data_IF_908429965945
#
_entry.id   IF_908429965945
#
_cell.length_a   1.000
_cell.length_b   1.000
_cell.length_c   1.000
_cell.angle_alpha   90.00
_cell.angle_beta   90.00
_cell.angle_gamma   90.00
#
_symmetry.space_group_name_H-M   'P 1'
#
loop_
_entity.id
_entity.type
_entity.pdbx_description
1 polymer ?
#
# COMPACT_ATOMS: atom_id res chain seq x y z
N UNK A 1 5.77 13.30 -10.50
CA UNK A 1 6.77 13.55 -10.13
C UNK A 1 6.83 13.34 -8.47
N UNK A 2 6.04 14.47 -7.89
CA UNK A 2 5.78 13.56 -6.17
C UNK A 2 5.24 12.11 -5.94
N UNK A 3 4.38 11.79 -6.57
CA UNK A 3 4.10 10.30 -6.43
C UNK A 3 4.82 9.15 -7.30
N UNK A 4 5.98 9.96 -8.09
CA UNK A 4 6.99 9.53 -7.87
C UNK A 4 7.75 8.39 -7.02
N UNK A 5 8.30 9.90 -6.52
CA UNK A 5 9.17 9.90 -5.59
C UNK A 5 8.51 9.09 -3.83
N UNK A 6 7.68 9.26 -3.64
CA UNK A 6 6.70 8.51 -2.20
C UNK A 6 6.66 6.79 -2.97
N UNK A 7 6.51 6.70 -4.29
CA UNK A 7 6.45 5.09 -5.06
C UNK A 7 7.94 4.66 -4.54
N UNK A 8 9.03 5.64 -4.91
CA UNK A 8 10.53 4.26 -4.92
C UNK A 8 10.77 4.16 -3.59
N UNK A 9 10.24 5.35 -2.68
CA UNK A 9 10.67 4.76 -0.86
C UNK A 9 9.29 3.93 -0.74
N UNK A 10 8.29 3.90 -0.76
CA UNK A 10 7.28 2.64 -1.16
C UNK A 10 7.99 1.19 -1.16
N UNK A 11 8.46 1.22 -2.34
CA UNK A 11 9.15 0.42 -2.90
C UNK A 11 10.31 -0.69 -2.67
N UNK A 12 11.30 0.66 -2.25
CA UNK A 12 12.26 0.13 -1.16
C UNK A 12 12.08 -0.33 -0.10
N UNK A 13 11.33 0.44 0.73
CA UNK A 13 10.78 -0.53 2.05
C UNK A 13 9.98 -1.75 1.88
N UNK A 14 9.21 -1.79 0.75
CA UNK A 14 8.52 -3.19 0.96
C UNK A 14 9.72 -4.26 0.36
N UNK A 15 10.55 -4.30 -1.12
CA UNK A 15 11.79 -4.98 -0.75
C UNK A 15 12.36 -5.21 0.57
N UNK A 16 12.64 -4.26 1.41
CA UNK A 16 13.31 -4.16 2.55
C UNK A 16 12.45 -5.31 3.61
N UNK A 17 11.31 -5.34 3.67
CA UNK A 17 10.18 -6.12 4.25
C UNK A 17 10.41 -7.59 4.03
N UNK A 18 10.52 -7.83 2.74
CA UNK A 18 10.70 -9.27 2.07
C UNK A 18 12.68 -9.68 2.58
N UNK A 19 13.25 -8.74 2.76
CA UNK A 19 14.98 -8.96 2.98
C UNK A 19 14.92 -9.15 4.57
N UNK A 20 14.43 -8.68 5.74
CA UNK A 20 14.63 -8.23 6.91
C UNK A 20 13.38 -9.36 7.64
N UNK A 21 13.40 -11.07 7.47
CA UNK A 21 12.22 -11.99 7.88
C UNK A 21 12.02 -11.44 9.15
N UNK A 22 11.03 -11.68 10.09
CA UNK A 22 10.65 -11.43 11.33
C UNK A 22 11.34 -11.89 12.79
N UNK A 23 11.57 -13.09 12.21
CA UNK A 23 12.35 -14.14 12.98
C UNK A 23 14.20 -14.07 12.99
N UNK A 24 14.54 -13.59 12.17
CA UNK A 24 15.58 -13.26 12.52
C UNK A 24 15.51 -11.64 12.91
N UNK A 25 15.30 -10.71 12.20
CA UNK A 25 15.30 -9.05 12.86
C UNK A 25 14.62 -8.48 12.78
N UNK A 26 13.29 -8.98 13.92
CA UNK A 26 12.31 -8.26 14.05
C UNK A 26 12.16 -6.87 13.86
N UNK A 27 13.56 -6.11 14.51
CA UNK A 27 13.01 -4.75 14.46
C UNK A 27 13.46 -3.45 13.40
N UNK A 28 14.68 -4.41 12.66
CA UNK A 28 14.75 -4.14 11.14
C UNK A 28 13.29 -4.43 10.18
N UNK A 29 13.06 -5.25 10.42
CA UNK A 29 11.51 -5.61 9.32
C UNK A 29 10.56 -4.76 9.86
N UNK A 30 10.02 -4.48 11.45
CA UNK A 30 9.17 -3.69 11.89
C UNK A 30 9.57 -2.31 11.28
N UNK A 31 10.70 -1.57 11.35
CA UNK A 31 11.47 -0.33 10.83
C UNK A 31 10.98 -0.23 9.50
N UNK A 32 10.84 -1.44 8.39
CA UNK A 32 10.64 -1.59 6.75
C UNK A 32 9.09 -1.52 6.74
N UNK A 33 8.24 -1.59 7.99
CA UNK A 33 6.61 -1.92 7.90
C UNK A 33 6.66 -0.40 7.79
N UNK A 34 6.92 0.38 9.31
CA UNK A 34 6.96 1.58 9.79
C UNK A 34 6.84 2.61 8.66
N UNK A 35 8.00 2.41 7.35
CA UNK A 35 7.90 3.40 6.75
C UNK A 35 7.29 2.68 4.93
N UNK A 36 7.01 1.61 4.97
CA UNK A 36 6.32 0.93 3.37
C UNK A 36 4.63 1.26 3.77
N UNK A 37 3.96 1.31 4.18
CA UNK A 37 2.65 1.40 4.66
C UNK A 37 2.50 2.69 4.67
N UNK A 38 3.05 3.92 5.82
CA UNK A 38 2.57 5.16 5.75
C UNK A 38 2.78 6.24 4.59
N UNK A 39 3.69 5.49 3.90
CA UNK A 39 4.61 6.37 2.42
C UNK A 39 3.27 5.92 1.43
N UNK A 40 2.72 4.52 1.72
CA UNK A 40 2.03 4.36 0.50
C UNK A 40 0.47 5.26 0.39
N UNK A 41 0.24 5.75 1.44
CA UNK A 41 -1.23 6.79 1.71
C UNK A 41 -0.85 8.04 1.12
N UNK A 42 0.42 8.69 0.98
CA UNK A 42 0.66 9.84 0.25
C UNK A 42 0.65 10.06 -1.20
N UNK A 43 1.10 8.11 -1.50
CA UNK A 43 1.37 8.13 -2.70
C UNK A 43 -0.48 7.09 -2.76
N UNK A 44 -0.89 7.17 -2.53
CA UNK A 44 -2.01 6.47 -2.69
C UNK A 44 -3.16 7.97 -3.73
N UNK A 45 -3.13 9.16 -2.73
CA UNK A 45 -3.53 10.16 -2.80
C UNK A 45 -2.96 11.04 -4.13
N UNK A 46 -1.73 10.55 -4.25
CA UNK A 46 -0.79 11.26 -5.49
C UNK A 46 -1.36 10.67 -6.55
N UNK A 47 -2.01 9.12 -6.84
CA UNK A 47 -2.89 8.40 -7.77
C UNK A 47 -4.30 9.07 -8.04
N UNK A 48 -5.02 9.68 -7.28
CA UNK A 48 -6.00 9.65 -7.12
C UNK A 48 -6.28 10.92 -7.73
N UNK A 49 -5.69 12.01 -7.05
CA UNK A 49 -5.50 13.57 -8.04
C UNK A 49 -5.01 12.99 -9.58
N UNK A 50 -3.73 12.54 -9.98
CA UNK A 50 -3.34 11.88 -10.93
C UNK A 50 -4.67 11.94 -12.18
N UNK A 51 -5.35 10.61 -11.57
CA UNK A 51 -6.43 10.35 -12.50
C UNK A 51 -7.48 11.81 -12.49
N UNK A 52 -7.62 12.34 -11.66
CA UNK A 52 -8.92 13.26 -12.03
C UNK A 52 -7.83 14.16 -12.95
N UNK A 53 -6.89 14.69 -12.57
CA UNK A 53 -6.42 15.28 -13.66
C UNK A 53 -6.00 15.05 -15.35
N UNK A 54 -5.90 14.07 -15.17
CA UNK A 54 -6.13 13.21 -16.71
C UNK A 54 -7.29 13.36 -16.98
N UNK A 55 -7.71 14.22 -18.49
CA UNK A 55 -9.01 13.57 -19.16
C UNK A 55 -9.92 13.19 -19.92
N UNK A 56 -8.25 11.76 -19.88
CA UNK A 56 -8.30 10.68 -20.55
C UNK A 56 -9.09 9.64 -20.09
N UNK A 57 -8.41 9.77 -18.97
CA UNK A 57 -8.89 8.60 -17.98
C UNK A 57 -10.30 8.89 -17.39
N UNK A 58 -10.79 7.60 -16.96
CA UNK A 58 -12.32 7.52 -16.12
C UNK A 58 -12.43 7.51 -14.86
N UNK A 59 -13.19 8.30 -14.68
CA UNK A 59 -12.71 8.89 -13.24
C UNK A 59 -13.48 7.95 -11.99
N UNK A 60 -14.04 6.64 -12.79
CA UNK A 60 -14.49 5.94 -12.11
C UNK A 60 -13.15 4.89 -11.28
N UNK A 61 -12.17 4.85 -11.89
CA UNK A 61 -10.67 4.36 -12.07
C UNK A 61 -10.57 4.81 -10.20
N UNK A 62 -10.55 5.97 -10.67
CA UNK A 62 -10.38 6.41 -8.74
C UNK A 62 -11.49 5.77 -7.62
N UNK A 63 -12.27 5.29 -7.77
CA UNK A 63 -13.18 4.96 -6.80
C UNK A 63 -12.56 4.27 -6.27
N UNK A 64 -11.59 2.60 -7.31
CA UNK A 64 -10.94 1.47 -6.68
C UNK A 64 -9.70 1.96 -5.85
N UNK A 65 -9.09 3.43 -6.49
CA UNK A 65 -7.97 4.19 -4.54
C UNK A 65 -8.44 4.03 -4.05
N UNK A 66 -9.75 5.28 -4.07
CA UNK A 66 -10.26 5.30 -2.68
C UNK A 66 -10.55 4.18 -1.53
N UNK A 67 -11.30 3.08 -2.29
CA UNK A 67 -11.37 1.92 -2.12
C UNK A 67 -10.31 1.29 -0.69
N UNK A 68 -9.06 1.49 -1.23
CA UNK A 68 -7.43 1.20 -1.29
C UNK A 68 -7.08 2.11 -0.17
N UNK A 69 -7.70 3.14 -0.77
CA UNK A 69 -6.96 4.28 0.00
C UNK A 69 -8.11 4.14 1.76
N UNK A 70 -9.12 3.58 1.78
CA UNK A 70 -9.69 3.45 3.32
C UNK A 70 -9.40 2.06 3.79
N UNK A 71 -9.25 0.96 3.28
CA UNK A 71 -8.09 -0.40 3.61
C UNK A 71 -7.19 0.08 4.15
N UNK A 72 -6.28 0.79 3.44
CA UNK A 72 -5.03 1.28 3.83
C UNK A 72 -4.99 2.32 5.18
N UNK A 73 -6.17 3.27 5.09
CA UNK A 73 -6.08 3.80 6.29
C UNK A 73 -6.27 2.82 7.59
N UNK A 74 -7.72 2.10 7.53
CA UNK A 74 -7.52 1.17 8.47
C UNK A 74 -6.53 -0.01 9.07
N UNK A 75 -5.58 -0.37 7.95
CA UNK A 75 -4.22 -0.79 8.62
C UNK A 75 -3.50 -0.10 9.17
N UNK A 76 -3.63 1.75 9.04
CA UNK A 76 -2.59 2.28 9.48
C UNK A 76 -2.98 2.49 11.04
N UNK A 77 -4.20 2.57 11.49
CA UNK A 77 -5.01 2.92 12.24
C UNK A 77 -4.41 1.30 13.47
N UNK A 78 -4.41 0.41 12.81
CA UNK A 78 -4.21 -1.31 13.34
C UNK A 78 -2.85 -1.42 13.66
N UNK A 79 -1.69 -0.60 12.40
CA UNK A 79 -0.54 -0.65 12.54
C UNK A 79 -0.12 0.44 14.20
N UNK A 80 -0.52 1.64 14.37
CA UNK A 80 -0.14 2.29 15.34
C UNK A 80 -1.12 2.12 16.89
N UNK A 81 -2.21 1.59 16.56
CA UNK A 81 -3.23 1.41 18.09
C UNK A 81 -3.39 -0.19 18.32
N UNK A 82 -3.38 -0.95 16.91
CA UNK A 82 -3.50 -2.31 17.18
C UNK A 82 -2.65 -3.26 17.72
N UNK A 83 -2.95 -4.65 18.50
CA UNK A 83 -2.20 -5.08 19.19
C UNK A 83 -0.84 -5.00 18.93
N UNK A 84 -0.30 -5.39 19.75
CA UNK A 84 1.34 -5.55 19.70
C UNK A 84 1.93 -7.23 19.38
N UNK A 85 2.59 -6.52 17.84
CA UNK A 85 3.26 -7.70 17.35
C UNK A 85 4.15 -8.75 18.18
N UNK A 86 4.15 -8.27 19.28
CA UNK A 86 4.95 -9.20 20.86
C UNK A 86 3.98 -10.28 20.82
N UNK A 87 2.44 -10.36 20.89
CA UNK A 87 1.27 -11.20 21.33
C UNK A 87 1.93 -12.11 19.84
N UNK A 88 1.38 -13.32 20.01
CA UNK A 88 1.04 -14.44 19.43
C UNK A 88 -0.40 -14.08 17.80
N UNK A 89 -1.47 -13.74 18.84
CA UNK A 89 -2.61 -12.78 18.26
C UNK A 89 -2.22 -11.78 17.40
N UNK A 90 -1.80 -10.60 18.48
CA UNK A 90 -1.23 -9.58 17.61
C UNK A 90 -0.64 -9.73 16.05
N UNK A 91 0.71 -10.50 16.48
CA UNK A 91 1.28 -11.18 15.20
C UNK A 91 0.37 -11.55 14.37
N UNK A 92 -0.40 -12.24 14.36
CA UNK A 92 -1.45 -13.23 13.38
C UNK A 92 -2.27 -11.56 12.78
N UNK A 93 -3.03 -10.71 13.72
CA UNK A 93 -3.81 -9.99 12.62
C UNK A 93 -2.72 -8.67 12.18
N UNK A 94 -1.73 -8.19 12.42
CA UNK A 94 -0.56 -7.69 11.39
C UNK A 94 -0.23 -8.38 10.69
N UNK A 95 0.32 -9.34 10.51
CA UNK A 95 0.40 -10.36 9.21
C UNK A 95 -1.05 -10.82 8.33
N UNK A 96 -1.30 -10.61 8.86
CA UNK A 96 -2.94 -10.50 7.81
C UNK A 96 -3.37 -9.48 7.53
N UNK A 97 -3.46 -8.14 8.12
CA UNK A 97 -3.39 -6.81 7.98
C UNK A 97 -2.52 -6.53 6.42
N UNK A 98 -1.07 -6.73 6.71
CA UNK A 98 0.13 -7.06 5.91
C UNK A 98 -0.52 -7.50 4.31
N UNK A 99 -0.90 -8.70 4.30
CA UNK A 99 -0.95 -9.24 2.86
C UNK A 99 -2.09 -8.89 2.71
N UNK A 100 -3.19 -8.21 3.19
CA UNK A 100 -4.60 -7.87 2.80
C UNK A 100 -4.04 -6.82 1.83
N UNK A 101 -3.28 -5.88 2.26
CA UNK A 101 -2.72 -4.35 1.87
C UNK A 101 -1.66 -4.95 0.45
N UNK A 102 -0.86 -5.93 0.63
CA UNK A 102 -0.03 -6.42 -0.27
C UNK A 102 -1.15 -6.65 -1.43
N UNK A 103 -2.05 -7.73 -1.24
CA UNK A 103 -2.79 -8.45 -2.59
C UNK A 103 -3.72 -7.44 -3.03
N UNK A 104 -4.24 -6.35 -2.48
CA UNK A 104 -5.20 -5.39 -2.38
C UNK A 104 -4.87 -4.54 -3.54
N UNK A 105 -3.03 -3.69 -3.17
CA UNK A 105 -2.34 -3.00 -3.82
C UNK A 105 -2.18 -3.92 -5.33
N UNK A 106 -1.58 -5.35 -5.16
CA UNK A 106 -0.86 -5.71 -6.35
C UNK A 106 -2.37 -6.23 -7.52
N UNK A 107 -3.47 -6.32 -6.98
CA UNK A 107 -4.73 -6.43 -7.57
C UNK A 107 -5.37 -5.07 -8.68
N UNK A 108 -4.91 -3.86 -7.55
CA UNK A 108 -5.38 -2.28 -8.25
C UNK A 108 -4.70 -2.15 -9.21
N UNK A 109 -3.32 -2.02 -9.22
CA UNK A 109 -2.22 -2.45 -10.64
C UNK A 109 -2.54 -2.92 -11.97
N UNK A 110 -2.95 -3.96 -11.54
CA UNK A 110 -2.80 -4.70 -12.23
C UNK A 110 -4.90 -4.43 -13.02
N UNK A 111 -5.25 -3.77 -12.25
CA UNK A 111 -6.94 -3.98 -13.10
C UNK A 111 -6.38 -2.26 -14.00
N UNK A 112 -6.15 -1.22 -13.06
CA UNK A 112 -5.77 -0.05 -13.80
C UNK A 112 -4.74 -0.46 -14.92
N UNK A 113 -3.93 -1.33 -14.99
CA UNK A 113 -2.88 -1.56 -16.18
C UNK A 113 -3.82 -1.91 -17.46
N UNK A 114 -4.78 -3.19 -16.99
CA UNK A 114 -6.07 -3.66 -17.92
C UNK A 114 -6.82 -2.51 -18.55
N UNK A 115 -7.44 -1.71 -17.32
CA UNK A 115 -8.31 -0.88 -18.43
C UNK A 115 -7.84 0.28 -19.49
N UNK A 116 -7.04 0.36 -18.50
CA UNK A 116 -5.59 1.52 -19.69
C UNK A 116 -5.68 0.81 -20.76
N UNK A 117 -5.22 0.10 -20.97
CA UNK A 117 -4.62 -0.79 -22.44
C UNK A 117 -5.98 -0.88 -22.94
N UNK A 118 -7.22 -1.30 -22.35
CA UNK A 118 -8.42 -0.97 -23.15
C UNK A 118 -8.89 0.09 -23.55
N UNK A 119 -8.36 1.27 -23.61
CA UNK A 119 -8.81 2.34 -23.59
C UNK A 119 -7.98 3.30 -24.57
N UNK A 120 -6.91 2.77 -24.69
CA UNK A 120 -5.50 3.27 -25.50
C UNK A 120 -6.00 2.13 -26.93
N UNK A 121 -6.75 1.04 -27.53
CA UNK A 121 -7.02 0.14 -28.26
C UNK A 121 -8.50 0.29 -28.88
#
# INVERSE_FOLDING_TARGET
WLGSFFGIIASIAYVGIGFTPWDLNLIAHMWCVYIAFPVSLPLTVCYIIGIYSECNLPKRMAISFFGYLFILSFYLYLLFFGPASATETGRMIQVVGQKIIIYATNLLMIFQKVRKFKLNN
#
